data_IF_831045468377
#
_entry.id   IF_831045468377
#
_cell.length_a   1.000
_cell.length_b   1.000
_cell.length_c   1.000
_cell.angle_alpha   90.00
_cell.angle_beta   90.00
_cell.angle_gamma   90.00
#
_symmetry.space_group_name_H-M   'P 1'
#
loop_
_entity.id
_entity.type
_entity.pdbx_description
1 polymer ?
#
# COMPACT_ATOMS: atom_id res chain seq x y z
N UNK A 1 -21.89 16.85 -17.46
CA UNK A 1 -21.01 16.35 -18.75
C UNK A 1 -19.74 15.92 -17.98
N UNK A 2 -19.77 14.63 -17.56
CA UNK A 2 -18.26 14.63 -16.95
C UNK A 2 -17.65 13.13 -18.34
N UNK A 3 -17.36 13.69 -19.07
CA UNK A 3 -16.75 13.26 -20.38
C UNK A 3 -15.12 13.03 -19.59
N UNK A 4 -14.42 11.91 -20.30
CA UNK A 4 -13.19 11.10 -20.50
C UNK A 4 -13.20 9.77 -19.50
N UNK A 5 -13.06 9.14 -20.00
CA UNK A 5 -11.83 8.15 -20.14
C UNK A 5 -10.79 7.96 -19.44
N UNK A 6 -10.39 7.91 -17.58
CA UNK A 6 -9.93 8.07 -16.95
C UNK A 6 -9.09 6.55 -16.81
N UNK A 7 -8.52 6.70 -17.89
CA UNK A 7 -7.53 5.46 -17.49
C UNK A 7 -6.78 6.05 -15.94
N UNK A 8 -6.49 5.36 -15.08
CA UNK A 8 -6.49 5.89 -14.22
C UNK A 8 -4.58 5.75 -14.03
N UNK A 9 -4.22 6.33 -13.56
CA UNK A 9 -2.49 6.91 -13.65
C UNK A 9 -1.85 5.20 -13.74
N UNK A 10 -1.25 5.25 -14.39
CA UNK A 10 -0.52 3.58 -14.42
C UNK A 10 0.45 3.72 -12.84
N UNK A 11 0.72 2.36 -12.68
CA UNK A 11 1.61 1.90 -11.69
C UNK A 11 2.38 3.45 -11.02
N UNK A 12 2.24 3.31 -10.03
CA UNK A 12 2.87 4.62 -8.95
C UNK A 12 3.75 5.04 -8.36
N UNK A 13 4.92 5.76 -8.18
CA UNK A 13 6.16 6.05 -8.09
C UNK A 13 5.79 5.79 -6.27
N UNK A 14 6.86 5.26 -5.69
CA UNK A 14 7.12 5.40 -3.95
C UNK A 14 6.70 6.99 -3.59
N UNK A 15 7.03 8.30 -4.65
CA UNK A 15 6.99 9.50 -3.77
C UNK A 15 5.25 9.70 -4.10
N UNK A 16 5.20 9.37 -5.48
CA UNK A 16 3.38 9.50 -6.08
C UNK A 16 2.67 8.98 -4.54
N UNK A 17 2.73 7.66 -4.61
CA UNK A 17 2.05 7.03 -3.23
C UNK A 17 2.09 7.39 -2.10
N UNK A 18 3.43 7.93 -1.75
CA UNK A 18 3.39 8.58 -0.34
C UNK A 18 2.58 10.07 -0.12
N UNK A 19 2.82 11.23 -1.39
CA UNK A 19 1.83 11.97 -1.54
C UNK A 19 0.12 12.42 -1.03
N UNK A 20 0.03 11.35 -2.05
CA UNK A 20 -1.46 10.54 -2.10
C UNK A 20 -2.34 10.17 -0.77
N UNK A 21 -1.02 9.23 0.01
CA UNK A 21 -1.85 8.85 1.01
C UNK A 21 -1.51 9.80 2.22
N UNK A 22 -0.73 10.59 2.48
CA UNK A 22 -0.36 11.72 3.16
C UNK A 22 -1.62 12.74 3.26
N UNK A 23 -1.87 13.19 1.59
CA UNK A 23 -3.26 13.88 1.72
C UNK A 23 -4.08 13.24 1.71
N UNK A 24 -4.67 12.06 2.20
CA UNK A 24 -5.57 11.64 2.78
C UNK A 24 -6.59 10.93 0.98
N UNK A 25 -5.96 11.28 -0.23
CA UNK A 25 -6.67 10.88 -1.41
C UNK A 25 -6.72 9.44 -1.75
N UNK A 26 -5.77 8.90 -0.61
CA UNK A 26 -5.96 6.82 -1.20
C UNK A 26 -5.37 6.56 0.18
N UNK A 27 -5.70 5.14 0.12
CA UNK A 27 -5.23 4.10 1.03
C UNK A 27 -4.27 3.76 0.72
N UNK A 28 -2.83 3.18 1.77
CA UNK A 28 -1.88 2.35 1.04
C UNK A 28 -2.09 0.72 2.20
N UNK A 29 -2.54 -0.25 0.40
CA UNK A 29 -2.64 -1.33 1.03
C UNK A 29 -1.51 -2.07 1.07
N UNK A 30 -0.78 -3.24 2.40
CA UNK A 30 0.26 -3.16 1.80
C UNK A 30 0.03 -5.00 2.03
N UNK A 31 0.60 -5.66 0.82
CA UNK A 31 0.05 -7.44 1.23
C UNK A 31 0.93 -8.26 1.16
N UNK A 32 2.07 -7.76 1.56
CA UNK A 32 2.96 -8.64 2.04
C UNK A 32 2.23 -9.88 3.39
N UNK A 33 3.30 -10.74 3.32
CA UNK A 33 3.01 -11.76 5.01
C UNK A 33 2.93 -10.95 6.45
N UNK A 34 2.65 -11.40 7.10
CA UNK A 34 2.51 -10.78 8.61
C UNK A 34 4.20 -10.59 8.73
N UNK A 35 5.24 -11.23 8.92
CA UNK A 35 6.42 -11.32 8.93
C UNK A 35 7.06 -9.74 8.52
N UNK A 36 7.03 -9.63 7.18
CA UNK A 36 7.63 -8.79 6.31
C UNK A 36 6.57 -7.25 6.23
N UNK A 37 5.68 -7.31 6.95
CA UNK A 37 4.79 -6.21 7.37
C UNK A 37 5.10 -5.82 8.86
N UNK A 38 5.86 -6.92 9.94
CA UNK A 38 6.05 -6.67 11.10
C UNK A 38 7.51 -6.44 11.27
N UNK A 39 8.26 -6.49 10.06
CA UNK A 39 9.93 -6.27 9.82
C UNK A 39 9.71 -4.75 9.38
N UNK A 40 8.83 -3.93 9.12
CA UNK A 40 8.50 -2.58 9.15
C UNK A 40 7.62 -2.24 7.43
N UNK A 41 7.16 -0.95 7.29
CA UNK A 41 6.00 -1.03 6.48
C UNK A 41 5.63 0.60 6.35
N UNK A 42 5.29 1.02 5.66
CA UNK A 42 4.89 2.76 5.21
C UNK A 42 4.09 3.14 6.32
N UNK A 43 4.15 4.14 7.27
CA UNK A 43 3.41 4.56 8.04
C UNK A 43 1.78 5.12 7.88
N UNK A 44 0.94 4.59 8.14
CA UNK A 44 -0.47 4.59 8.01
C UNK A 44 -0.90 3.68 7.17
N UNK A 45 -0.22 3.16 6.56
CA UNK A 45 -0.36 1.43 5.59
C UNK A 45 -1.51 0.52 6.52
N UNK A 46 -2.29 0.42 5.60
CA UNK A 46 -3.36 -0.71 6.03
C UNK A 46 -2.62 -2.09 5.87
N UNK A 47 -2.58 -3.31 6.70
CA UNK A 47 -2.01 -4.41 6.42
C UNK A 47 -3.25 -5.66 6.00
N UNK A 48 -3.02 -6.40 4.45
CA UNK A 48 -3.66 -7.32 4.58
C UNK A 48 -3.45 -8.21 3.17
N UNK A 49 -2.49 -9.40 3.73
CA UNK A 49 -1.60 -10.49 3.06
C UNK A 49 -2.63 -10.48 1.80
N UNK A 50 -1.76 -10.42 0.51
CA UNK A 50 -2.44 -11.02 -0.94
C UNK A 50 -2.84 -12.58 -0.91
N UNK A 51 -2.49 -13.73 0.00
CA UNK A 51 -3.06 -15.15 0.19
C UNK A 51 -4.52 -14.74 0.68
N UNK A 52 -4.76 -13.71 1.62
CA UNK A 52 -6.26 -13.33 2.18
C UNK A 52 -6.82 -13.29 1.08
N UNK A 53 -6.16 -11.77 0.71
CA UNK A 53 -7.12 -10.92 -0.54
C UNK A 53 -7.80 -12.01 -1.56
N UNK A 54 -6.50 -13.23 -1.82
CA UNK A 54 -7.13 -13.86 -2.69
C UNK A 54 -8.41 -15.15 -2.60
N UNK A 55 -8.09 -15.46 -0.83
CA UNK A 55 -9.06 -16.33 -0.44
C UNK A 55 -10.64 -15.44 -0.51
N UNK A 56 -10.48 -14.01 -0.92
CA UNK A 56 -12.01 -13.58 -0.40
C UNK A 56 -11.93 -12.50 0.54
N UNK A 57 -11.16 -12.64 1.41
CA UNK A 57 -11.22 -11.92 2.06
C UNK A 57 -11.40 -10.17 1.96
N UNK A 58 -12.47 -9.15 2.36
CA UNK A 58 -13.19 -7.92 2.20
C UNK A 58 -11.53 -7.29 2.46
N UNK A 59 -11.81 -5.92 1.77
CA UNK A 59 -11.01 -4.90 2.09
C UNK A 59 -10.86 -4.52 3.78
N UNK A 60 -9.91 -3.76 4.76
CA UNK A 60 -10.77 -2.84 5.71
C UNK A 60 -11.84 -1.86 5.55
N UNK A 61 -12.27 -1.85 6.45
CA UNK A 61 -13.63 -0.60 6.71
C UNK A 61 -12.77 0.44 6.44
N UNK A 62 -11.57 1.18 6.58
CA UNK A 62 -11.31 2.29 6.53
C UNK A 62 -10.57 2.78 4.87
N UNK A 63 -10.52 1.50 4.06
CA UNK A 63 -10.42 2.06 2.80
C UNK A 63 -12.01 2.67 2.04
N UNK A 64 -13.16 2.44 2.94
CA UNK A 64 -14.29 2.50 2.10
C UNK A 64 -14.25 4.52 1.54
N UNK A 65 -14.78 3.86 0.24
CA UNK A 65 -14.69 5.39 -0.56
C UNK A 65 -13.40 5.94 -0.86
N UNK A 66 -11.94 5.54 -0.78
CA UNK A 66 -11.16 6.05 -1.07
C UNK A 66 -10.45 5.17 -2.41
N UNK A 67 -9.81 5.13 -3.20
CA UNK A 67 -8.61 4.43 -4.06
C UNK A 67 -7.80 4.05 -3.36
N UNK A 68 -7.51 2.32 -3.63
CA UNK A 68 -6.76 1.40 -2.70
C UNK A 68 -4.84 1.52 -3.57
N UNK A 69 -3.91 2.26 -2.88
CA UNK A 69 -2.78 2.04 -3.67
C UNK A 69 -2.20 0.70 -3.09
N UNK A 70 -1.96 -0.34 -3.69
CA UNK A 70 -1.30 -1.89 -2.93
C UNK A 70 0.37 -1.25 -3.28
N UNK A 71 0.89 -2.53 -1.93
CA UNK A 71 2.63 -2.13 -1.86
C UNK A 71 2.82 -3.47 -1.63
N UNK A 72 3.69 -4.12 -1.98
CA UNK A 72 4.53 -5.26 -2.18
C UNK A 72 6.13 -5.13 -1.66
N UNK A 73 6.72 -6.38 -2.22
CA UNK A 73 8.24 -6.33 -1.35
C UNK A 73 8.98 -5.20 -2.46
N UNK A 74 8.66 -5.82 -3.52
CA UNK A 74 9.06 -5.42 -4.83
C UNK A 74 8.21 -5.00 -6.20
N UNK A 75 6.81 -5.19 -5.93
CA UNK A 75 6.10 -4.89 -7.22
C UNK A 75 5.12 -5.75 -7.58
N UNK A 76 5.45 -6.97 -7.36
CA UNK A 76 5.03 -8.22 -8.21
C UNK A 76 3.66 -8.34 -7.88
N UNK A 77 3.68 -8.71 -6.63
CA UNK A 77 2.10 -8.81 -5.36
C UNK A 77 1.38 -7.96 -5.41
N UNK A 78 1.69 -6.92 -5.58
CA UNK A 78 0.95 -5.57 -5.18
C UNK A 78 -0.32 -5.34 -7.31
N UNK A 79 0.94 -5.43 -7.96
CA UNK A 79 0.56 -5.86 -9.31
C UNK A 79 -0.96 -6.59 -9.61
N UNK A 80 -0.66 -7.68 -8.54
CA UNK A 80 -1.45 -8.77 -8.76
C UNK A 80 -3.06 -8.33 -7.95
N UNK A 81 -3.19 -7.72 -6.71
CA UNK A 81 -3.54 -7.46 -5.69
C UNK A 81 -4.50 -5.98 -6.30
N UNK A 82 -3.77 -5.25 -7.20
CA UNK A 82 -4.79 -4.16 -7.54
C UNK A 82 -5.27 -4.94 -8.93
N UNK A 83 -4.82 -5.31 -9.74
CA UNK A 83 -6.10 -6.19 -10.66
C UNK A 83 -6.93 -7.00 -10.07
N UNK A 84 -6.73 -7.54 -8.85
CA UNK A 84 -7.88 -8.54 -8.34
C UNK A 84 -9.28 -7.79 -7.74
N UNK A 85 -8.15 -6.60 -6.98
CA UNK A 85 -9.09 -5.38 -6.60
C UNK A 85 -9.96 -4.66 -7.13
N UNK A 86 -9.65 -4.58 -8.27
CA UNK A 86 -10.14 -3.47 -9.72
C UNK A 86 -11.16 -4.36 -10.31
N UNK A 87 -11.01 -5.85 -10.34
CA UNK A 87 -12.30 -6.86 -10.88
C UNK A 87 -12.77 -7.35 -9.92
N UNK A 88 -12.79 -6.80 -9.02
CA UNK A 88 -14.24 -6.09 -7.32
C UNK A 88 -14.79 -5.46 -7.34
N UNK A 89 -14.28 -4.42 -8.05
CA UNK A 89 -14.85 -2.79 -8.36
C UNK A 89 -14.85 -1.68 -7.31
N UNK A 90 -13.10 -2.60 -7.24
CA UNK A 90 -12.65 -1.57 -6.53
C UNK A 90 -11.62 -0.04 -7.16
N UNK A 91 -11.51 1.08 -7.08
CA UNK A 91 -10.77 1.74 -7.79
C UNK A 91 -9.05 1.26 -7.03
N UNK A 92 -8.30 0.68 -7.31
CA UNK A 92 -6.94 -0.01 -7.36
C UNK A 92 -5.77 0.40 -7.75
N UNK A 93 -4.55 1.07 -7.80
CA UNK A 93 -3.32 0.93 -8.35
C UNK A 93 -2.26 0.32 -7.43
N UNK A 94 -1.41 0.14 -8.27
CA UNK A 94 0.33 0.11 -7.35
C UNK A 94 1.09 0.38 -7.42
N UNK A 95 2.12 0.18 -6.12
CA UNK A 95 3.49 0.90 -6.53
C UNK A 95 4.69 0.33 -7.16
N UNK A 96 5.39 0.95 -7.93
CA UNK A 96 5.97 0.52 -8.94
C UNK A 96 7.60 0.14 -7.58
N UNK A 97 7.95 -1.02 -7.93
CA UNK A 97 8.80 -1.23 -7.40
C UNK A 97 9.21 -1.91 -5.64
N UNK A 98 7.82 -1.60 -5.32
CA UNK A 98 7.44 -1.65 -3.64
C UNK A 98 7.91 -1.21 -2.48
N UNK A 99 7.73 -1.78 -1.63
CA UNK A 99 9.17 -1.48 -0.42
C UNK A 99 10.38 -1.26 -0.66
N UNK A 100 11.07 -1.97 -1.28
CA UNK A 100 11.97 -1.90 -2.06
C UNK A 100 12.14 -0.39 -2.08
N UNK A 101 11.80 -0.37 -3.35
CA UNK A 101 12.05 0.71 -3.97
C UNK A 101 11.22 2.56 -3.03
N UNK A 102 10.38 1.85 -2.09
CA UNK A 102 9.78 3.24 -0.77
C UNK A 102 11.80 3.42 -0.38
N UNK A 103 11.58 2.00 0.55
CA UNK A 103 12.96 2.07 1.46
C UNK A 103 14.14 3.15 0.58
N UNK A 104 14.48 2.90 -0.49
CA UNK A 104 15.39 3.37 -1.47
C UNK A 104 14.88 4.76 -1.67
N UNK A 105 14.28 5.84 -1.80
CA UNK A 105 13.12 6.35 -1.80
C UNK A 105 13.78 7.23 -0.79
N UNK A 106 14.08 7.01 0.03
CA UNK A 106 14.20 7.48 1.83
C UNK A 106 12.97 8.02 2.78
N UNK A 107 12.06 7.12 1.90
CA UNK A 107 10.30 7.63 2.56
C UNK A 107 10.55 6.96 4.03
N UNK A 108 9.45 7.76 4.47
CA UNK A 108 9.51 6.71 6.08
C UNK A 108 8.70 5.43 6.11
N UNK A 109 9.45 5.04 7.18
CA UNK A 109 8.89 3.34 7.79
C UNK A 109 8.74 3.59 8.76
N UNK A 110 7.90 2.59 9.44
CA UNK A 110 7.57 2.06 10.68
C UNK A 110 7.59 0.69 11.02
N UNK A 111 7.84 0.27 12.41
CA UNK A 111 7.81 -1.13 12.64
C UNK A 111 9.10 -1.31 12.16
N UNK A 112 9.54 -2.24 13.14
CA UNK A 112 11.18 -2.65 13.06
C UNK A 112 10.93 -2.66 14.90
N UNK A 113 11.36 -4.05 15.17
CA UNK A 113 11.59 -4.15 16.70
C UNK A 113 12.14 -3.24 18.01
N UNK A 114 11.04 -2.37 18.61
CA UNK A 114 11.75 -1.41 19.64
C UNK A 114 12.37 -2.35 20.70
N UNK A 115 13.35 -2.34 20.73
CA UNK A 115 14.45 -2.83 21.68
C UNK A 115 15.40 -0.88 21.75
N UNK A 116 14.97 -0.39 22.84
CA UNK A 116 15.30 0.63 23.32
C UNK A 116 15.57 2.02 23.01
N UNK A 117 14.68 2.79 23.22
CA UNK A 117 14.50 3.97 23.58
C UNK A 117 15.37 4.36 24.88
N UNK A 118 16.39 4.89 24.79
CA UNK A 118 17.30 4.14 25.86
C UNK A 118 18.06 6.16 26.33
N UNK A 119 16.71 6.68 26.84
CA UNK A 119 16.58 8.27 27.42
C UNK A 119 16.75 7.65 28.71
N UNK A 120 18.21 7.66 29.29
CA UNK A 120 18.57 7.89 30.83
C UNK A 120 18.18 9.49 30.92
N UNK A 121 16.95 9.64 31.98
CA UNK A 121 16.97 10.41 32.64
C UNK A 121 18.14 10.41 34.36
#
# INVERSE_FOLDING_TARGET
>A
MFSLLGRGPGRLTPQQAHQRTSDGEAVLLDVRETPEWNAGHAPGALHLPLSRLMAGASLPEATRGKPVVTVCRSGHRSRQAARLLAGRGAEATDVTGGMTAWARAGLPVTGGRGGSDGVMT
#
